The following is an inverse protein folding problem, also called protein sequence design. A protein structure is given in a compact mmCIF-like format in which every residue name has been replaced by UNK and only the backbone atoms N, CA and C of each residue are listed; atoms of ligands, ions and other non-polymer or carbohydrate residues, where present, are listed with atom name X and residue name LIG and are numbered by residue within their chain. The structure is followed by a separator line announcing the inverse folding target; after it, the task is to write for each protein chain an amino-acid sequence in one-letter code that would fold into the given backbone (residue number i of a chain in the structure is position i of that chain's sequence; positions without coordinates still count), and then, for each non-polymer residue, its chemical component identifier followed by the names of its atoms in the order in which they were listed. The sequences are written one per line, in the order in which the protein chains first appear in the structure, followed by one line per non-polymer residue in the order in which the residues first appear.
data_IF_541509176619
#
_entry.id   IF_541509176619
#
_cell.length_a   1.000
_cell.length_b   1.000
_cell.length_c   1.000
_cell.angle_alpha   90.00
_cell.angle_beta   90.00
_cell.angle_gamma   90.00
#
_symmetry.space_group_name_H-M   'P 1'
#
loop_
_entity.id
_entity.type
_entity.pdbx_description
1 polymer ?
#
# COMPACT_ATOMS: atom_id res chain seq x y z
N UNK A 1 6.67 -26.71 -18.41
CA UNK A 1 6.93 -25.61 -19.06
C UNK A 1 6.85 -23.75 -18.07
N UNK A 2 7.58 -23.85 -17.45
CA UNK A 2 8.46 -22.74 -16.28
C UNK A 2 9.56 -22.08 -16.95
N UNK A 3 8.84 -21.11 -17.79
CA UNK A 3 10.11 -20.15 -18.26
C UNK A 3 9.42 -19.06 -18.43
N UNK A 4 9.72 -18.01 -17.41
CA UNK A 4 8.75 -16.57 -17.66
C UNK A 4 8.54 -15.99 -15.89
N UNK A 5 9.97 -16.28 -15.98
CA UNK A 5 10.12 -15.41 -14.22
C UNK A 5 11.15 -15.02 -14.10
N UNK A 6 11.90 -14.57 -14.58
CA UNK A 6 13.49 -13.92 -14.26
C UNK A 6 13.88 -12.41 -15.21
N UNK A 7 12.91 -11.26 -14.98
CA UNK A 7 12.98 -10.38 -15.29
C UNK A 7 12.59 -9.22 -14.53
N UNK A 8 12.24 -9.40 -13.21
CA UNK A 8 12.32 -8.79 -11.97
C UNK A 8 12.69 -8.39 -10.83
N UNK A 9 13.80 -7.94 -10.51
CA UNK A 9 14.13 -7.79 -9.08
C UNK A 9 13.24 -7.71 -7.69
N UNK A 10 12.67 -8.68 -7.48
CA UNK A 10 11.71 -8.11 -6.78
C UNK A 10 12.25 -8.47 -5.45
N UNK A 11 12.95 -7.20 -4.49
CA UNK A 11 13.20 -7.01 -3.40
C UNK A 11 11.95 -7.39 -2.79
N UNK A 12 11.89 -8.33 -1.82
CA UNK A 12 10.90 -8.65 -0.30
C UNK A 12 10.54 -7.54 0.08
N UNK A 13 9.09 -7.10 0.07
CA UNK A 13 8.47 -6.30 0.57
C UNK A 13 8.06 -6.70 1.60
N UNK A 14 8.40 -5.65 2.77
CA UNK A 14 8.33 -5.60 4.35
C UNK A 14 6.99 -5.61 4.55
N UNK A 15 6.10 -6.98 5.54
CA UNK A 15 4.73 -7.03 5.93
C UNK A 15 4.35 -5.43 6.41
N UNK A 16 3.94 -4.81 6.05
CA UNK A 16 2.67 -3.58 6.78
C UNK A 16 2.53 -3.40 7.78
N UNK A 17 1.50 -4.50 8.09
CA UNK A 17 1.38 -4.55 9.21
C UNK A 17 1.92 -4.74 10.42
N UNK A 18 3.08 -5.45 10.28
CA UNK A 18 4.70 -5.69 10.93
C UNK A 18 5.49 -4.40 11.03
N UNK A 19 5.68 -3.54 9.76
CA UNK A 19 6.42 -2.11 10.02
C UNK A 19 5.67 -1.39 10.76
N UNK A 20 4.12 -1.20 10.59
CA UNK A 20 2.84 -0.29 11.80
C UNK A 20 3.18 -0.84 12.67
N UNK A 21 3.06 -2.07 13.40
CA UNK A 21 3.38 -2.31 14.81
C UNK A 21 4.33 -2.16 14.92
N UNK A 22 6.30 -1.88 14.70
CA UNK A 22 7.50 -1.69 15.01
C UNK A 22 7.15 0.00 14.85
N UNK A 23 6.78 0.87 14.00
CA UNK A 23 5.86 2.49 14.25
C UNK A 23 5.73 2.30 15.64
N UNK A 24 4.43 1.43 15.80
CA UNK A 24 4.17 1.78 16.93
C UNK A 24 4.76 2.20 18.33
N UNK A 25 5.47 0.98 18.78
CA UNK A 25 6.43 0.45 19.44
C UNK A 25 7.50 1.43 20.25
N UNK A 26 8.37 1.98 18.43
CA UNK A 26 9.03 2.79 18.91
C UNK A 26 8.73 4.24 19.00
N UNK A 27 7.48 4.53 18.58
CA UNK A 27 6.59 6.08 19.03
C UNK A 27 6.08 6.07 20.50
N UNK A 28 5.53 4.63 21.05
CA UNK A 28 5.22 4.72 21.99
C UNK A 28 6.46 4.96 23.03
N UNK A 29 7.74 4.47 23.09
CA UNK A 29 8.78 4.50 23.54
C UNK A 29 9.66 5.99 23.97
N UNK A 30 9.38 6.85 22.46
CA UNK A 30 9.92 8.17 22.54
C UNK A 30 8.64 8.89 23.40
N UNK A 31 7.78 8.78 23.09
CA UNK A 31 6.72 9.41 23.78
C UNK A 31 6.64 9.22 25.29
N UNK A 32 7.29 8.50 26.30
CA UNK A 32 7.29 8.14 27.23
C UNK A 32 6.00 7.42 27.95
N UNK A 33 5.39 6.80 26.89
CA UNK A 33 4.19 5.91 26.91
C UNK A 33 4.24 5.05 27.45
N UNK A 34 5.50 3.95 27.07
CA UNK A 34 5.29 3.18 27.09
C UNK A 34 5.56 2.41 28.68
N UNK A 35 6.43 2.89 29.52
CA UNK A 35 6.43 2.74 31.28
C UNK A 35 5.16 2.78 31.09
N UNK A 36 3.70 4.12 31.28
CA UNK A 36 2.05 3.88 31.63
C UNK A 36 1.91 2.79 31.04
N UNK A 37 2.00 1.91 29.97
CA UNK A 37 1.27 0.58 30.18
C UNK A 37 1.74 -0.74 30.85
N UNK A 38 2.92 -0.76 30.85
CA UNK A 38 3.35 -1.94 32.10
C UNK A 38 3.36 -1.67 33.41
N UNK A 39 3.31 -0.58 33.61
CA UNK A 39 2.81 -0.05 34.99
C UNK A 39 1.30 -0.34 35.26
N UNK A 40 0.68 -0.13 34.20
CA UNK A 40 -0.88 -0.77 34.46
C UNK A 40 -1.30 -2.40 34.56
N UNK A 41 -0.82 -2.92 33.56
CA UNK A 41 -0.83 -4.57 33.76
C UNK A 41 -0.20 -5.07 35.07
N UNK A 42 0.22 -3.99 35.86
CA UNK A 42 0.62 -4.31 37.22
C UNK A 42 -0.61 -3.81 38.06
N UNK A 43 -1.03 -2.98 38.00
CA UNK A 43 -2.24 -2.40 38.79
C UNK A 43 -3.43 -3.25 38.52
N UNK A 44 -3.76 -3.48 37.64
CA UNK A 44 -4.70 -4.87 36.76
C UNK A 44 -4.53 -6.19 37.35
N UNK A 45 -3.97 -6.31 37.75
CA UNK A 45 -3.31 -7.61 38.38
C UNK A 45 -3.16 -7.56 39.82
N UNK A 46 -2.86 -6.37 40.57
CA UNK A 46 -3.41 -6.41 41.86
C UNK A 46 -4.80 -6.16 42.27
N UNK A 47 -5.45 -5.70 41.46
CA UNK A 47 -6.80 -5.43 41.42
C UNK A 47 -8.09 -6.79 41.63
N UNK A 48 -7.12 -7.63 41.18
CA UNK A 48 -8.37 -8.89 41.65
C UNK A 48 -8.40 -10.14 42.34
N UNK A 49 -7.32 -9.48 43.63
CA UNK A 49 -7.04 -10.47 44.91
C UNK A 49 -7.65 -10.32 46.29
N UNK A 50 -7.75 -8.47 46.78
CA UNK A 50 -7.51 -8.25 47.32
C UNK A 50 -8.84 -7.38 47.81
N UNK A 51 -10.04 -7.76 47.29
CA UNK A 51 -11.55 -6.23 47.48
C UNK A 51 -12.20 -7.29 47.99
N UNK A 52 -12.23 -8.03 48.75
CA UNK A 52 -13.15 -8.69 49.93
C UNK A 52 -12.80 -8.53 51.76
N UNK A 53 -11.76 -8.50 52.26
CA UNK A 53 -10.88 -7.62 53.23
C UNK A 53 -10.79 -6.70 53.96
N UNK A 54 -11.26 -5.84 54.54
CA UNK A 54 -11.28 -4.93 55.17
C UNK A 54 -11.84 -3.59 55.30
N UNK A 55 -13.28 -3.50 55.81
CA UNK A 55 -13.78 -2.11 55.97
C UNK A 55 -13.52 -1.99 57.69
N UNK A 56 -12.43 -1.63 58.16
CA UNK A 56 -12.46 -0.89 59.64
C UNK A 56 -11.50 0.29 58.73
N UNK A 57 -11.78 1.67 59.57
CA UNK A 57 -11.38 2.65 60.25
C UNK A 57 -10.27 2.97 60.27
N UNK A 58 -9.32 3.86 59.61
CA UNK A 58 -8.81 5.03 59.96
C UNK A 58 -7.93 5.84 58.72
N UNK A 59 -8.52 7.10 58.70
CA UNK A 59 -7.66 7.82 58.05
C UNK A 59 -7.18 7.71 56.46
N UNK A 60 -8.23 8.46 55.57
CA UNK A 60 -7.55 8.33 54.46
C UNK A 60 -6.96 9.66 53.58
N UNK A 61 -6.17 9.29 53.34
CA UNK A 61 -4.82 10.18 51.90
C UNK A 61 -5.70 10.19 50.32
N UNK A 62 -7.12 9.53 50.59
CA UNK A 62 -7.91 8.99 49.76
C UNK A 62 -7.99 9.54 48.39
N UNK A 63 -8.02 11.35 48.82
CA UNK A 63 -8.25 11.97 47.48
C UNK A 63 -7.31 12.51 46.33
N UNK A 64 -6.23 12.29 47.21
CA UNK A 64 -4.68 12.20 46.08
C UNK A 64 -4.41 10.73 45.07
N UNK A 65 -4.72 9.51 45.77
CA UNK A 65 -4.20 8.54 44.96
C UNK A 65 -5.82 8.68 43.82
N UNK A 66 -6.60 8.54 44.09
CA UNK A 66 -8.10 8.77 43.21
C UNK A 66 -8.35 9.80 42.39
N UNK A 67 -7.40 11.16 42.39
CA UNK A 67 -7.21 12.17 41.31
C UNK A 67 -6.18 12.43 40.51
N UNK A 68 -4.90 11.24 40.64
CA UNK A 68 -4.10 10.47 40.10
C UNK A 68 -4.53 9.71 39.46
N UNK A 69 -4.93 8.38 39.93
CA UNK A 69 -6.24 7.57 38.72
C UNK A 69 -6.91 8.11 37.85
N UNK A 70 -7.86 9.05 37.83
CA UNK A 70 -8.79 9.59 36.73
C UNK A 70 -7.75 10.19 36.24
N UNK A 71 -6.40 10.95 36.17
CA UNK A 71 -5.85 11.48 35.46
C UNK A 71 -4.63 10.90 34.58
N UNK A 72 -4.56 9.71 35.06
CA UNK A 72 -3.64 8.18 34.27
C UNK A 72 -4.86 7.57 32.89
N UNK A 73 -6.37 7.40 33.52
CA UNK A 73 -6.78 7.22 32.65
C UNK A 73 -7.67 7.80 32.01
N UNK A 74 -7.52 8.93 31.83
CA UNK A 74 -8.01 10.04 30.57
C UNK A 74 -7.11 9.97 29.64
N UNK A 75 -5.68 9.79 29.99
CA UNK A 75 -4.46 9.54 29.27
C UNK A 75 -4.21 8.35 28.46
N UNK A 76 -4.78 7.52 29.06
CA UNK A 76 -5.23 6.38 28.27
C UNK A 76 -6.24 6.05 27.52
N UNK A 77 -7.48 6.53 27.84
CA UNK A 77 -8.56 6.92 27.11
C UNK A 77 -8.12 7.08 24.82
N UNK A 78 -7.30 8.64 25.68
CA UNK A 78 -6.66 9.48 24.85
C UNK A 78 -5.68 8.66 24.18
N UNK A 79 -5.02 7.78 25.04
CA UNK A 79 -3.91 6.72 23.69
C UNK A 79 -4.73 5.46 23.34
N UNK A 80 -5.43 5.13 23.49
CA UNK A 80 -6.60 4.00 22.71
C UNK A 80 -7.36 5.03 21.80
N UNK A 81 -7.38 5.87 21.61
CA UNK A 81 -8.36 6.92 20.71
C UNK A 81 -7.20 6.99 19.51
N UNK A 82 -6.03 7.40 20.14
CA UNK A 82 -4.37 7.57 19.14
C UNK A 82 -4.34 6.72 18.52
N UNK A 83 -4.02 5.49 18.78
CA UNK A 83 -4.25 4.00 18.29
C UNK A 83 -5.07 3.40 17.75
N UNK A 84 -6.30 4.00 17.29
CA UNK A 84 -7.47 3.36 17.16
C UNK A 84 -7.41 2.89 15.15
N UNK A 85 -6.72 4.22 14.64
CA UNK A 85 -6.57 4.49 13.41
C UNK A 85 -5.72 3.33 12.66
N UNK A 86 -4.34 2.47 13.76
CA UNK A 86 -3.22 1.82 13.58
C UNK A 86 -4.40 0.51 13.17
N UNK A 87 -5.54 0.47 14.81
CA UNK A 87 -5.93 -0.82 14.57
C UNK A 87 -6.45 -1.52 13.75
N UNK A 88 -7.36 0.00 13.24
CA UNK A 88 -8.34 0.08 11.64
C UNK A 88 -7.07 -0.60 10.86
N UNK A 89 -6.06 0.14 10.12
CA UNK A 89 -5.14 -0.51 9.48
C UNK A 89 -4.92 -1.78 9.46
N UNK A 90 -4.14 -1.71 10.88
CA UNK A 90 -3.90 -3.34 11.09
C UNK A 90 -4.80 -4.25 10.78
N UNK A 91 -5.90 -4.54 10.99
CA UNK A 91 -7.14 -5.37 10.89
C UNK A 91 -7.16 -5.48 8.90
N UNK A 92 -7.09 -4.18 8.83
CA UNK A 92 -7.38 -3.73 6.76
C UNK A 92 -6.50 -4.61 6.66
N UNK A 93 -4.88 -4.45 6.64
CA UNK A 93 -4.09 -5.13 6.47
C UNK A 93 -3.60 -6.12 6.61
N UNK A 94 -4.26 -7.17 7.54
CA UNK A 94 -4.50 -8.27 8.42
C UNK A 94 -5.76 -9.34 8.04
N UNK A 95 -6.73 -9.09 7.16
CA UNK A 95 -7.98 -9.40 7.23
C UNK A 95 -7.73 -10.60 6.09
N UNK A 96 -8.58 -11.52 6.34
CA UNK A 96 -8.97 -12.89 5.56
C UNK A 96 -8.65 -13.29 4.06
N UNK A 97 -7.82 -14.56 4.49
CA UNK A 97 -7.00 -15.20 3.13
C UNK A 97 -6.20 -14.17 2.69
N UNK A 98 -6.34 -13.28 1.86
CA UNK A 98 -5.69 -12.34 0.76
C UNK A 98 -5.90 -10.30 1.18
N UNK A 99 -4.87 -9.96 1.35
CA UNK A 99 -4.29 -8.34 1.58
C UNK A 99 -4.48 -7.41 -0.22
N UNK A 100 -4.68 -7.10 -0.66
CA UNK A 100 -4.10 -6.60 -1.94
C UNK A 100 -3.14 -5.24 -1.84
N UNK A 101 -2.06 -5.45 -2.14
CA UNK A 101 -0.56 -4.29 -2.11
C UNK A 101 -1.49 -3.03 -2.65
N UNK A 102 -2.45 -2.69 -3.41
CA UNK A 102 -3.12 -1.59 -3.54
C UNK A 102 -3.89 -0.96 -2.33
N UNK A 103 -3.89 -1.33 -1.49
CA UNK A 103 -4.37 -0.54 -0.22
C UNK A 103 -3.33 0.10 0.69
N UNK A 104 -2.43 -0.56 0.73
CA UNK A 104 -1.32 -0.08 1.62
C UNK A 104 -1.15 1.38 1.21
N UNK A 105 -1.10 1.95 0.28
CA UNK A 105 -0.90 3.41 0.06
C UNK A 105 -2.08 4.15 0.38
N UNK A 106 -2.97 3.79 0.05
CA UNK A 106 -4.51 4.89 0.59
C UNK A 106 -4.21 4.54 2.12
N UNK A 107 -3.88 3.02 2.59
CA UNK A 107 -4.00 3.07 4.05
C UNK A 107 -3.08 4.17 4.95
N UNK A 108 -1.24 4.12 3.99
CA UNK A 108 -0.31 5.26 4.82
C UNK A 108 -1.28 6.39 4.50
N UNK A 109 -1.77 6.58 3.44
CA UNK A 109 -1.69 8.19 3.48
C UNK A 109 -2.87 8.92 4.40
N UNK A 110 -3.74 7.74 4.70
CA UNK A 110 -4.90 7.96 6.38
C UNK A 110 -3.76 7.89 6.81
N UNK A 111 -2.99 7.60 7.79
CA UNK A 111 -2.14 7.17 8.47
C UNK A 111 -1.39 8.41 8.89
N UNK A 112 -1.19 8.81 7.75
CA UNK A 112 -0.24 10.31 7.78
C UNK A 112 -1.08 11.11 8.08
N UNK A 113 -2.53 11.40 7.88
CA UNK A 113 -3.37 12.67 7.77
C UNK A 113 -3.76 12.67 9.55
N UNK A 114 -4.34 11.20 10.01
CA UNK A 114 -4.82 11.29 11.15
C UNK A 114 -3.73 11.13 12.51
N UNK A 115 -2.26 11.29 12.17
CA UNK A 115 -1.34 11.50 12.39
C UNK A 115 -0.26 12.34 12.71
N UNK A 116 -1.20 13.49 12.10
CA UNK A 116 -0.42 14.99 11.79
C UNK A 116 -0.56 15.95 13.22
N UNK A 117 0.73 16.19 13.30
CA UNK A 117 0.74 17.19 14.68
C UNK A 117 -0.63 18.38 14.74
N UNK A 118 -1.15 18.52 15.57
CA UNK A 118 -1.95 19.26 16.28
C UNK A 118 -1.46 20.39 17.49
N UNK A 119 -1.50 21.86 16.86
CA UNK A 119 -1.68 22.67 18.13
C UNK A 119 -2.36 22.37 19.56
N UNK A 120 -3.70 21.81 19.71
CA UNK A 120 -4.41 21.15 20.66
C UNK A 120 -4.22 20.01 21.04
N UNK A 121 -2.89 19.67 20.74
CA UNK A 121 -2.48 17.57 21.34
C UNK A 121 -1.56 18.12 22.43
N UNK A 122 -1.89 17.28 23.34
CA UNK A 122 -0.91 17.17 24.48
C UNK A 122 0.39 17.31 24.17
N UNK A 123 1.22 17.45 25.09
CA UNK A 123 3.19 17.29 24.60
C UNK A 123 3.40 16.00 24.52
N UNK A 124 2.67 15.21 25.02
CA UNK A 124 2.84 13.53 25.09
C UNK A 124 2.48 12.73 23.60
N UNK A 125 1.13 13.69 22.87
CA UNK A 125 0.44 13.22 21.94
C UNK A 125 1.66 14.23 20.82
N UNK A 126 1.92 15.01 20.68
CA UNK A 126 2.56 15.67 19.53
C UNK A 126 4.09 15.28 19.33
N UNK A 127 4.86 14.37 20.79
CA UNK A 127 5.77 13.48 20.56
C UNK A 127 5.75 12.15 20.09
N UNK A 128 4.52 11.60 20.52
CA UNK A 128 3.88 10.68 19.94
C UNK A 128 4.25 10.23 18.22
N UNK A 129 3.19 11.48 17.92
CA UNK A 129 2.86 11.67 16.31
C UNK A 129 4.15 12.05 15.50
N UNK A 130 4.62 12.87 16.16
CA UNK A 130 6.38 13.04 15.06
C UNK A 130 7.13 11.90 15.15
N UNK A 131 7.26 11.50 16.37
CA UNK A 131 8.26 10.43 16.37
C UNK A 131 7.62 9.03 15.40
N UNK A 132 6.11 8.48 15.36
CA UNK A 132 5.72 7.86 14.33
C UNK A 132 5.54 8.43 13.20
N UNK A 133 5.44 9.45 12.46
CA UNK A 133 5.39 10.18 11.20
C UNK A 133 6.93 9.84 10.88
N UNK A 134 7.67 10.11 11.43
CA UNK A 134 8.91 10.26 10.82
C UNK A 134 9.49 8.65 10.91
N UNK A 135 9.30 7.61 11.81
CA UNK A 135 9.42 6.14 11.59
C UNK A 135 8.65 5.53 10.51
N UNK A 136 7.55 6.03 10.58
CA UNK A 136 6.86 4.98 9.37
C UNK A 136 7.13 5.76 8.02
N UNK A 137 7.55 7.30 7.44
CA UNK A 137 8.17 7.72 6.26
C UNK A 137 9.36 6.74 6.12
N UNK A 138 10.03 6.41 6.77
CA UNK A 138 11.35 6.07 6.59
C UNK A 138 10.72 4.62 6.09
N UNK A 139 10.26 3.97 6.77
CA UNK A 139 9.88 2.48 6.52
C UNK A 139 8.79 2.06 5.03
N UNK A 140 8.17 3.70 4.92
CA UNK A 140 7.66 3.28 3.37
C UNK A 140 8.59 3.69 2.33
N UNK A 141 9.68 4.50 2.86
CA UNK A 141 10.57 5.15 1.90
C UNK A 141 11.74 3.65 1.27
N UNK A 142 11.56 2.57 2.48
CA UNK A 142 12.45 1.78 2.37
C UNK A 142 11.83 0.64 1.45
N UNK A 143 10.41 0.95 1.22
CA UNK A 143 9.54 0.03 0.57
C UNK A 143 9.47 0.78 -1.08
N UNK A 144 9.41 -0.91 -2.19
CA UNK A 144 9.42 -0.16 -3.50
C UNK A 144 8.07 0.29 -3.40
N UNK A 145 8.01 1.76 -3.50
CA UNK A 145 6.92 2.75 -3.45
C UNK A 145 6.43 2.86 -5.08
N UNK A 146 7.46 2.51 -6.23
CA UNK A 146 6.89 2.78 -7.32
C UNK A 146 5.70 1.46 -7.83
N UNK A 147 5.96 0.42 -7.36
CA UNK A 147 5.29 -0.63 -7.42
C UNK A 147 3.87 -0.39 -6.54
N UNK A 148 4.16 0.18 -5.82
CA UNK A 148 3.11 0.16 -4.58
C UNK A 148 2.19 1.31 -5.10
N UNK A 149 2.09 2.45 -5.58
CA UNK A 149 2.04 2.99 -6.61
C UNK A 149 0.97 2.44 -8.23
N UNK A 150 2.03 1.95 -8.80
CA UNK A 150 1.61 1.25 -9.76
C UNK A 150 0.52 -0.16 -9.59
N UNK A 151 0.64 -0.61 -8.27
CA UNK A 151 -0.66 -1.26 -8.08
C UNK A 151 -1.67 -0.45 -7.65
N UNK A 152 -2.01 0.42 -7.13
CA UNK A 152 -3.22 1.42 -6.24
C UNK A 152 -3.43 2.08 -7.78
N UNK A 153 -2.83 2.42 -8.68
CA UNK A 153 -3.64 2.86 -10.00
C UNK A 153 -4.18 1.97 -10.87
N UNK A 154 -3.61 0.19 -10.67
CA UNK A 154 -4.43 -0.64 -11.57
C UNK A 154 -5.27 -1.42 -10.81
N UNK A 155 -5.81 -1.14 -9.55
CA UNK A 155 -6.68 -1.22 -8.83
C UNK A 155 -8.18 -0.47 -8.94
N UNK A 156 -9.03 -0.53 -9.59
CA UNK A 156 -10.68 0.20 -9.71
C UNK A 156 -10.91 0.74 -8.98
N UNK A 157 -10.84 0.13 -7.38
CA UNK A 157 -11.31 0.83 -6.53
C UNK A 157 -10.45 2.39 -5.89
N UNK A 158 -9.12 2.27 -6.54
CA UNK A 158 -8.03 3.25 -6.14
C UNK A 158 -7.75 4.16 -7.45
N UNK A 159 -8.02 4.07 -8.56
CA UNK A 159 -7.52 4.41 -9.48
C UNK A 159 -7.48 5.90 -10.08
N UNK A 160 -8.67 6.91 -9.03
CA UNK A 160 -8.45 8.01 -8.82
C UNK A 160 -6.79 8.55 -8.22
N UNK A 161 -6.61 8.12 -7.87
CA UNK A 161 -5.40 8.25 -7.19
C UNK A 161 -5.32 9.26 -6.16
N UNK A 162 -6.04 9.09 -5.10
CA UNK A 162 -6.43 10.50 -4.23
C UNK A 162 -5.66 10.43 -3.29
N UNK A 163 -5.07 9.22 -3.03
CA UNK A 163 -3.83 9.13 -2.24
C UNK A 163 -2.56 9.78 -2.34
N UNK A 164 -2.34 10.53 -3.22
CA UNK A 164 -0.84 11.10 -4.43
C UNK A 164 -1.42 12.54 -4.17
N UNK A 165 0.04 13.45 -4.57
CA UNK A 165 -0.69 14.67 -5.27
C UNK A 165 -0.18 14.92 -6.91
N UNK A 166 -0.86 15.88 -7.41
CA UNK A 166 -1.38 15.70 -8.95
C UNK A 166 -0.25 14.90 -9.39
N UNK A 167 1.07 15.88 -9.34
CA UNK A 167 2.54 15.75 -10.27
C UNK A 167 2.68 13.93 -9.76
N UNK A 168 2.57 13.53 -8.76
CA UNK A 168 2.81 11.47 -8.52
C UNK A 168 1.55 11.37 -9.16
N UNK A 169 0.25 11.77 -9.71
CA UNK A 169 -0.34 11.05 -10.37
C UNK A 169 0.07 11.01 -11.80
N UNK A 170 0.33 12.02 -12.01
CA UNK A 170 1.02 11.89 -14.10
C UNK A 170 1.95 11.05 -13.97
N UNK A 171 3.17 11.19 -13.10
CA UNK A 171 3.89 9.83 -13.14
C UNK A 171 3.46 8.69 -13.25
N UNK A 172 2.65 8.08 -12.09
CA UNK A 172 2.50 7.03 -11.98
C UNK A 172 1.90 6.45 -12.98
N UNK A 173 0.70 6.99 -14.14
CA UNK A 173 0.37 6.80 -15.32
C UNK A 173 0.90 7.21 -16.44
N UNK A 174 2.05 7.39 -16.24
CA UNK A 174 3.74 7.69 -17.40
C UNK A 174 4.22 6.14 -17.15
N UNK A 175 4.32 6.09 -15.86
CA UNK A 175 4.96 4.48 -16.27
C UNK A 175 4.21 3.50 -16.18
N UNK A 176 3.05 3.58 -15.83
CA UNK A 176 1.78 3.02 -16.50
C UNK A 176 1.79 2.77 -17.90
N UNK A 177 1.96 3.38 -18.94
CA UNK A 177 2.10 3.95 -19.97
C UNK A 177 2.77 3.01 -20.63
N UNK A 178 4.67 3.25 -20.27
CA UNK A 178 5.62 2.45 -20.41
C UNK A 178 6.18 1.25 -20.06
N UNK A 179 5.22 0.47 -19.27
CA UNK A 179 4.59 -0.84 -19.17
C UNK A 179 3.90 -1.31 -20.13
N UNK A 180 2.87 -1.09 -20.72
CA UNK A 180 2.25 -1.15 -21.42
C UNK A 180 2.73 -1.32 -23.25
N UNK A 181 3.85 0.19 -23.22
CA UNK A 181 4.77 -0.36 -24.45
C UNK A 181 5.67 -1.05 -24.56
N UNK A 182 6.12 -1.70 -23.59
CA UNK A 182 7.25 -2.35 -22.94
C UNK A 182 6.71 -3.75 -23.40
N UNK A 183 5.58 -3.86 -23.00
CA UNK A 183 4.89 -5.41 -22.46
C UNK A 183 4.37 -5.49 -24.37
N UNK A 184 3.94 -4.34 -25.26
CA UNK A 184 4.01 -4.79 -26.43
C UNK A 184 5.00 -5.03 -27.62
N UNK A 185 5.75 -4.51 -26.55
CA UNK A 185 7.27 -4.86 -28.55
C UNK A 185 7.69 -6.19 -27.41
N UNK A 186 7.33 -6.98 -26.40
CA UNK A 186 7.98 -7.97 -26.23
C UNK A 186 7.31 -8.95 -26.43
N UNK A 187 5.82 -8.58 -27.06
CA UNK A 187 5.31 -9.50 -28.07
C UNK A 187 4.88 -9.55 -29.18
N UNK A 188 5.81 -8.44 -29.57
CA UNK A 188 6.28 -8.93 -31.26
C UNK A 188 7.33 -9.90 -31.36
N UNK A 189 7.09 -11.16 -32.62
CA UNK A 189 7.69 -12.26 -32.89
C UNK A 189 9.33 -11.10 -33.15
N UNK A 190 10.45 -11.85 -32.94
CA UNK A 190 11.79 -11.24 -32.93
C UNK A 190 12.05 -11.02 -34.82
N UNK A 191 12.31 -10.29 -35.50
CA UNK A 191 12.95 -9.97 -36.49
C UNK A 191 13.83 -10.76 -36.40
N UNK A 192 14.31 -11.60 -37.41
CA UNK A 192 15.22 -12.28 -37.99
C UNK A 192 16.12 -11.98 -38.81
N UNK A 193 17.22 -11.84 -38.23
CA UNK A 193 18.19 -11.48 -38.54
C UNK A 193 18.81 -12.66 -39.02
N UNK A 194 18.91 -12.72 -40.66
CA UNK A 194 19.51 -13.86 -41.17
C UNK A 194 21.05 -13.46 -41.60
N UNK A 195 21.80 -14.31 -41.57
CA UNK A 195 23.14 -14.65 -42.30
C UNK A 195 22.98 -16.30 -42.55
N UNK A 196 22.67 -16.48 -43.70
CA UNK A 196 23.22 -17.03 -44.81
C UNK A 196 23.79 -18.29 -45.31
N UNK A 197 24.20 -18.75 -46.50
CA UNK A 197 22.81 -18.48 -47.95
C UNK A 197 22.53 -20.13 -48.89
N UNK A 198 21.74 -20.10 -49.69
CA UNK A 198 21.72 -21.02 -50.94
C UNK A 198 20.83 -20.03 -52.21
N UNK A 199 21.30 -20.83 -53.48
CA UNK A 199 20.95 -20.01 -54.50
C UNK A 199 19.43 -20.11 -55.32
N UNK A 200 19.57 -19.50 -56.13
CA UNK A 200 18.64 -19.72 -57.82
C UNK A 200 16.84 -19.14 -57.47
N UNK A 201 16.40 -18.71 -58.14
CA UNK A 201 16.14 -17.45 -58.99
C UNK A 201 14.94 -16.18 -58.95
N UNK A 202 15.09 -15.47 -59.05
CA UNK A 202 14.47 -14.07 -59.94
C UNK A 202 12.88 -14.30 -59.81
N UNK A 203 12.36 -12.87 -59.80
CA UNK A 203 12.41 -12.04 -59.62
C UNK A 203 11.17 -11.32 -59.96
N UNK A 204 11.71 -10.02 -58.62
CA UNK A 204 10.67 -8.65 -58.95
C UNK A 204 9.37 -8.44 -59.27
N UNK A 205 8.40 -8.26 -57.59
CA UNK A 205 7.71 -7.17 -57.40
C UNK A 205 7.06 -7.02 -55.95
N UNK A 206 7.71 -6.77 -55.10
CA UNK A 206 7.38 -5.97 -53.88
C UNK A 206 8.57 -4.98 -53.38
N UNK A 207 9.33 -4.29 -54.75
CA UNK A 207 10.29 -3.16 -53.37
C UNK A 207 9.94 -1.73 -53.74
N UNK A 208 8.29 -1.73 -53.35
CA UNK A 208 7.49 -0.19 -53.02
C UNK A 208 6.58 -0.66 -52.12
N UNK A 209 6.89 -1.82 -50.97
CA UNK A 209 6.04 -1.82 -50.19
C UNK A 209 7.31 -2.08 -48.68
N UNK A 210 8.88 -1.52 -48.84
CA UNK A 210 9.38 -1.09 -47.90
C UNK A 210 9.11 0.32 -47.44
N UNK A 211 8.04 0.80 -47.12
CA UNK A 211 7.77 2.21 -46.21
C UNK A 211 7.04 1.70 -45.14
N UNK A 212 7.68 0.84 -44.07
CA UNK A 212 7.16 0.87 -43.03
C UNK A 212 7.69 1.19 -41.70
N UNK A 213 8.10 2.32 -41.99
CA UNK A 213 8.53 3.03 -40.67
C UNK A 213 6.90 2.87 -40.17
N UNK A 214 6.98 1.92 -39.41
CA UNK A 214 6.01 1.78 -38.53
C UNK A 214 5.91 1.98 -37.39
N UNK A 215 4.82 3.33 -37.36
CA UNK A 215 4.48 4.56 -37.04
C UNK A 215 4.71 4.38 -35.37
N UNK A 216 5.43 4.63 -34.65
CA UNK A 216 5.26 4.85 -33.18
C UNK A 216 4.63 5.41 -32.78
N UNK A 217 3.92 6.55 -33.49
CA UNK A 217 3.16 7.67 -32.99
C UNK A 217 1.47 6.59 -33.21
N UNK A 218 1.34 6.20 -33.94
CA UNK A 218 0.05 5.60 -34.13
C UNK A 218 0.20 4.23 -32.73
N UNK A 219 1.18 3.19 -32.79
CA UNK A 219 1.27 2.92 -31.30
C UNK A 219 0.64 3.51 -29.89
N UNK A 220 1.44 4.27 -29.72
CA UNK A 220 1.54 5.44 -28.80
C UNK A 220 -0.14 6.00 -28.47
N UNK A 221 -0.68 6.59 -29.66
CA UNK A 221 -2.27 6.65 -29.47
C UNK A 221 -2.95 5.93 -29.28
N UNK A 222 -3.31 4.70 -29.77
CA UNK A 222 -3.89 3.61 -29.49
C UNK A 222 -3.33 2.95 -27.93
N UNK A 223 -2.18 3.22 -27.28
CA UNK A 223 -2.20 2.87 -25.55
C UNK A 223 -2.66 4.15 -24.63
N UNK A 224 -2.66 5.14 -25.28
CA UNK A 224 -3.48 6.44 -24.62
C UNK A 224 -4.74 6.04 -24.18
N UNK A 225 -5.42 5.90 -25.74
CA UNK A 225 -6.95 5.76 -25.76
C UNK A 225 -7.16 4.25 -25.10
N UNK A 226 -6.54 2.96 -25.01
CA UNK A 226 -6.93 2.05 -23.87
C UNK A 226 -6.16 2.58 -22.68
N UNK A 227 -5.86 3.69 -22.04
CA UNK A 227 -5.93 3.79 -20.95
C UNK A 227 -6.62 5.41 -20.15
N UNK A 228 -7.11 5.82 -21.18
CA UNK A 228 -8.48 6.75 -20.99
C UNK A 228 -9.82 5.88 -21.12
N UNK A 229 -10.16 5.02 -21.62
CA UNK A 229 -10.82 3.88 -21.29
C UNK A 229 -11.02 3.19 -19.93
N UNK A 230 -9.91 2.57 -19.43
CA UNK A 230 -9.66 2.50 -18.21
C UNK A 230 -10.24 3.46 -17.15
N UNK A 231 -9.66 4.62 -17.35
CA UNK A 231 -9.55 6.24 -16.32
C UNK A 231 -11.31 6.47 -16.59
N UNK A 232 -11.84 6.27 -17.44
CA UNK A 232 -13.45 6.76 -17.80
C UNK A 232 -14.07 5.70 -17.16
N UNK A 233 -14.11 3.96 -17.06
CA UNK A 233 -14.55 3.00 -16.09
C UNK A 233 -15.55 3.92 -14.69
N UNK A 234 -16.54 3.62 -14.72
CA UNK A 234 -16.43 3.63 -13.10
C UNK A 234 -15.73 3.18 -12.21
N UNK A 235 -15.96 4.34 -11.13
CA UNK A 235 -15.07 3.44 -9.72
C UNK A 235 -15.69 2.21 -9.43
N UNK A 236 -14.84 0.80 -8.87
CA UNK A 236 -15.47 -0.06 -7.72
C UNK A 236 -16.25 0.23 -6.90
N UNK A 237 -17.09 -0.21 -6.16
CA UNK A 237 -17.39 -0.47 -4.96
C UNK A 237 -16.00 -0.94 -4.06
N UNK A 238 -15.71 -0.45 -2.77
CA UNK A 238 -14.77 -0.29 -1.86
C UNK A 238 -14.75 -2.44 -1.79
N UNK A 239 -15.64 -2.80 -1.01
CA UNK A 239 -16.32 -4.54 -0.87
C UNK A 239 -15.95 -5.17 -2.08
N UNK A 240 -16.13 -4.70 -3.07
CA UNK A 240 -15.90 -5.10 -4.20
C UNK A 240 -14.48 -5.58 -4.75
N UNK A 241 -14.16 -7.27 -5.64
CA UNK A 241 -12.77 -7.97 -5.41
C UNK A 241 -12.38 -7.46 -7.12
N UNK A 242 -10.96 -6.54 -7.22
CA UNK A 242 -9.95 -5.78 -8.18
C UNK A 242 -10.11 -7.44 -8.75
N UNK A 243 -9.63 -8.41 -8.72
CA UNK A 243 -9.33 -9.63 -9.46
C UNK A 243 -10.40 -10.14 -10.22
N UNK A 244 -11.47 -10.17 -9.55
CA UNK A 244 -12.55 -10.83 -10.38
C UNK A 244 -13.72 -9.52 -11.54
N UNK A 245 -12.79 -8.58 -11.38
CA UNK A 245 -13.54 -7.48 -12.32
C UNK A 245 -12.39 -7.44 -13.56
N UNK A 246 -10.85 -7.76 -12.94
CA UNK A 246 -10.16 -7.93 -14.40
C UNK A 246 -10.70 -8.59 -15.19
N UNK A 247 -10.67 -10.10 -14.66
CA UNK A 247 -11.21 -11.89 -15.30
C UNK A 247 -12.81 -11.21 -15.98
N UNK A 248 -13.45 -10.18 -15.36
CA UNK A 248 -14.94 -10.07 -16.32
C UNK A 248 -14.25 -9.22 -17.43
N UNK A 249 -13.53 -8.47 -17.47
CA UNK A 249 -13.12 -7.33 -18.29
C UNK A 249 -12.15 -7.01 -18.97
N UNK A 250 -11.30 -8.73 -19.47
CA UNK A 250 -10.19 -9.28 -19.87
C UNK A 250 -10.06 -8.89 -21.46
N UNK A 251 -11.04 -9.22 -22.27
CA UNK A 251 -11.69 -8.68 -23.39
C UNK A 251 -11.33 -7.05 -23.50
N UNK A 252 -11.85 -6.40 -22.71
CA UNK A 252 -12.42 -4.68 -23.02
C UNK A 252 -11.21 -3.97 -22.88
N UNK A 253 -10.12 -4.70 -21.96
CA UNK A 253 -8.85 -4.44 -21.35
C UNK A 253 -7.82 -5.03 -22.00
N UNK A 254 -7.52 -5.97 -23.37
CA UNK A 254 -6.78 -6.74 -23.50
C UNK A 254 -5.03 -6.25 -23.23
N UNK A 255 -4.89 -5.16 -23.45
CA UNK A 255 -3.21 -4.69 -23.20
C UNK A 255 -2.92 -4.19 -21.75
N UNK A 256 -4.40 -4.02 -20.72
CA UNK A 256 -3.51 -4.05 -19.35
C UNK A 256 -4.22 -4.65 -18.43
N UNK A 257 -4.92 -5.94 -18.55
CA UNK A 257 -5.18 -6.82 -17.87
C UNK A 257 -4.09 -7.59 -17.89
N UNK A 258 -3.37 -7.69 -18.64
CA UNK A 258 -2.25 -8.99 -18.17
C UNK A 258 -1.55 -7.70 -17.25
N UNK A 259 -1.15 -7.04 -17.51
CA UNK A 259 -0.14 -6.30 -16.57
C UNK A 259 -0.63 -6.16 -14.88
N UNK A 260 -1.69 -5.55 -15.06
CA UNK A 260 -2.94 -6.08 -13.70
C UNK A 260 -2.40 -7.47 -13.20
N UNK A 261 -2.72 -8.37 -13.72
CA UNK A 261 -2.50 -9.64 -14.10
C UNK A 261 -1.08 -9.85 -13.07
N UNK A 262 0.62 -9.71 -13.80
CA UNK A 262 1.36 -9.45 -13.35
C UNK A 262 1.80 -9.26 -12.11
N UNK A 263 0.82 -8.16 -11.31
CA UNK A 263 0.77 -7.66 -10.33
C UNK A 263 -0.05 -8.16 -9.31
N UNK A 264 -1.14 -9.58 -9.78
CA UNK A 264 -1.67 -10.16 -9.20
C UNK A 264 -0.64 -11.08 -8.09
N UNK A 265 0.26 -11.71 -8.36
CA UNK A 265 0.53 -12.92 -7.36
C UNK A 265 1.34 -12.28 -5.95
N UNK A 266 1.17 -11.25 -5.89
CA UNK A 266 1.87 -10.12 -4.35
C UNK A 266 1.03 -8.77 -4.03
N UNK A 267 -0.55 -9.04 -4.85
CA UNK A 267 -1.78 -8.21 -3.99
C UNK A 267 -2.39 -9.54 -2.91
N UNK A 268 -1.31 -10.72 -3.00
CA UNK A 268 -1.84 -11.78 -2.18
C UNK A 268 -0.48 -11.90 -1.12
N UNK A 269 0.21 -10.95 0.00
CA UNK A 269 1.30 -11.38 0.67
C UNK A 269 1.17 -12.91 1.80
N UNK A 270 1.38 -13.62 1.22
CA UNK A 270 1.76 -15.12 2.01
C UNK A 270 2.43 -14.04 3.41
N UNK A 271 1.67 -14.48 4.38
CA UNK A 271 1.88 -14.57 5.90
C UNK A 271 3.08 -15.71 5.72
N UNK A 272 4.40 -15.29 5.89
CA UNK A 272 5.51 -16.34 6.70
C UNK A 272 5.37 -16.28 8.17
#
# INVERSE_FOLDING_TARGET
MVAAARLLPFEHLPCMAHSLQRTVTVSLKDSGLERRCNKMEFYAGDGKEDAEKQISTDHYPGAAKEQGCHGELAKLQKLEELLEPCRYVTELLGGEQYVSCSVVLPALRHLFRVMEPSDDDPVYVLRFKKAFTTDLAQRKDSTNLKWLKITTALDPRFKDLKCLTKDERSEVWASVRDLMMRETRAQQPPAETTEEPSPKKRRRMSILLCSFDSDTDDEEESIEHYLDRYKAEPKMDIEGCPLQWWSKREGAHARLAPIARKYRNWLNVKKD
#
